data_IF_588257595498
#
_entry.id   IF_588257595498
#
_cell.length_a   1.000
_cell.length_b   1.000
_cell.length_c   1.000
_cell.angle_alpha   90.00
_cell.angle_beta   90.00
_cell.angle_gamma   90.00
#
_symmetry.space_group_name_H-M   'P 1'
#
loop_
_entity.id
_entity.type
_entity.pdbx_description
1 polymer ?
#
# COMPACT_ATOMS: atom_id res chain seq x y z
N UNK A 1 -27.59 12.82 -24.13
CA UNK A 1 -25.86 12.59 -24.03
C UNK A 1 -25.86 11.19 -24.16
N UNK A 2 -24.66 11.28 -24.91
CA UNK A 2 -24.13 9.67 -25.31
C UNK A 2 -23.60 9.13 -23.85
N UNK A 3 -23.63 7.55 -23.87
CA UNK A 3 -22.55 6.87 -23.52
C UNK A 3 -21.57 7.25 -23.03
N UNK A 4 -20.58 7.81 -24.20
CA UNK A 4 -19.05 8.23 -23.85
C UNK A 4 -19.29 9.62 -23.58
N UNK A 5 -20.46 10.24 -23.04
CA UNK A 5 -20.36 11.35 -22.79
C UNK A 5 -20.56 11.50 -20.94
N UNK A 6 -21.02 10.73 -20.43
CA UNK A 6 -20.98 10.36 -19.26
C UNK A 6 -19.68 10.01 -18.27
N UNK A 7 -19.31 8.78 -19.48
CA UNK A 7 -17.91 8.13 -19.19
C UNK A 7 -17.07 8.92 -18.66
N UNK A 8 -16.40 10.31 -19.54
CA UNK A 8 -15.83 11.27 -19.92
C UNK A 8 -15.98 12.16 -19.03
N UNK A 9 -17.11 12.85 -18.52
CA UNK A 9 -17.90 13.45 -17.10
C UNK A 9 -17.37 12.97 -15.83
N UNK A 10 -17.71 11.43 -15.52
CA UNK A 10 -17.05 10.80 -14.26
C UNK A 10 -15.56 10.68 -14.31
N UNK A 11 -14.79 10.52 -15.30
CA UNK A 11 -13.53 10.26 -15.40
C UNK A 11 -12.82 12.11 -15.25
N UNK A 12 -13.35 12.78 -15.74
CA UNK A 12 -12.93 14.29 -15.50
C UNK A 12 -13.24 14.41 -13.47
N UNK A 13 -14.07 14.44 -13.20
CA UNK A 13 -14.91 14.33 -11.86
C UNK A 13 -13.73 14.03 -11.04
N UNK A 14 -13.63 12.87 -11.48
CA UNK A 14 -12.83 11.94 -10.80
C UNK A 14 -11.14 12.52 -10.45
N UNK A 15 -10.45 12.78 -11.64
CA UNK A 15 -9.00 12.97 -11.55
C UNK A 15 -8.98 15.06 -11.16
N UNK A 16 -10.27 15.42 -11.23
CA UNK A 16 -9.89 17.07 -10.72
C UNK A 16 -10.14 16.96 -9.02
N UNK A 17 -11.08 15.72 -8.58
CA UNK A 17 -11.28 15.28 -7.17
C UNK A 17 -9.52 14.53 -6.54
N UNK A 18 -9.03 13.91 -6.82
CA UNK A 18 -8.09 13.37 -7.11
C UNK A 18 -6.75 14.30 -7.15
N UNK A 19 -6.91 15.29 -7.98
CA UNK A 19 -5.80 16.42 -7.72
C UNK A 19 -6.03 17.40 -7.05
N UNK A 20 -7.36 18.04 -6.32
CA UNK A 20 -7.38 18.58 -5.48
C UNK A 20 -7.02 17.89 -4.25
N UNK A 21 -7.43 16.53 -3.49
CA UNK A 21 -6.92 16.00 -2.80
C UNK A 21 -5.38 16.16 -2.64
N UNK A 22 -5.13 15.94 -3.35
CA UNK A 22 -3.19 16.15 -3.78
C UNK A 22 -2.92 16.66 -3.72
N UNK A 23 -3.28 18.03 -3.86
CA UNK A 23 -2.62 19.85 -3.68
C UNK A 23 -3.08 19.80 -2.08
N UNK A 24 -3.97 19.29 -1.40
CA UNK A 24 -4.59 19.83 -0.44
C UNK A 24 -3.58 19.39 1.06
N UNK A 25 -2.84 18.07 0.35
CA UNK A 25 -1.96 17.03 1.27
C UNK A 25 -1.60 17.64 1.01
N UNK A 26 -0.55 17.76 0.06
CA UNK A 26 0.79 18.96 -0.11
C UNK A 26 0.94 19.73 0.47
N UNK A 27 -0.29 20.85 0.57
CA UNK A 27 0.18 21.80 1.26
C UNK A 27 0.06 21.57 2.54
N UNK A 28 -0.52 20.43 3.27
CA UNK A 28 -0.15 20.24 4.79
C UNK A 28 1.04 19.67 5.05
N UNK A 29 1.52 18.74 4.24
CA UNK A 29 3.06 17.87 4.35
C UNK A 29 4.33 19.18 4.59
N UNK A 30 4.82 18.99 5.26
CA UNK A 30 5.79 19.69 5.15
C UNK A 30 7.61 19.26 5.89
N UNK A 31 7.28 17.60 5.77
CA UNK A 31 8.47 17.31 6.61
C UNK A 31 8.49 15.85 5.45
N UNK A 32 9.47 14.82 5.38
CA UNK A 32 9.90 14.06 4.59
C UNK A 32 8.74 12.70 5.59
N UNK A 33 8.43 12.51 6.83
CA UNK A 33 7.72 11.15 7.53
C UNK A 33 6.46 12.15 7.36
N UNK A 34 6.17 13.04 7.25
CA UNK A 34 4.95 13.31 6.75
C UNK A 34 4.41 13.23 5.98
N UNK A 35 5.52 13.15 5.03
CA UNK A 35 4.87 12.60 3.34
C UNK A 35 4.74 11.09 3.25
N UNK A 36 5.55 10.43 3.78
CA UNK A 36 5.83 8.99 3.89
C UNK A 36 4.50 7.96 4.56
N UNK A 37 4.24 8.63 6.05
CA UNK A 37 3.97 8.06 6.95
C UNK A 37 3.00 8.74 8.12
N UNK A 38 2.52 10.22 7.32
CA UNK A 38 1.61 11.28 7.16
C UNK A 38 1.74 11.57 9.00
N UNK A 39 2.75 11.53 9.66
CA UNK A 39 3.02 12.21 10.67
C UNK A 39 2.60 11.11 11.92
N UNK A 40 1.97 9.44 11.34
CA UNK A 40 1.44 8.47 12.30
C UNK A 40 0.20 9.08 12.79
N UNK A 41 0.12 9.90 12.55
CA UNK A 41 -1.63 10.39 13.37
C UNK A 41 -2.69 10.15 12.17
N UNK A 42 -2.83 9.31 11.36
CA UNK A 42 -3.81 8.81 11.00
C UNK A 42 -4.96 7.88 11.49
N UNK A 43 -6.31 8.57 11.39
CA UNK A 43 -7.14 7.77 12.21
C UNK A 43 -7.21 6.33 11.28
N UNK A 44 -7.60 5.38 12.64
CA UNK A 44 -7.06 3.88 12.61
C UNK A 44 -8.34 3.05 11.23
N UNK A 45 -9.31 3.85 10.68
CA UNK A 45 -10.02 3.37 9.87
C UNK A 45 -9.67 3.91 8.34
N UNK A 46 -8.63 5.39 8.06
CA UNK A 46 -7.95 6.19 7.14
C UNK A 46 -6.92 4.94 7.00
N UNK A 47 -6.55 4.40 8.12
CA UNK A 47 -5.29 3.69 7.76
C UNK A 47 -5.36 2.46 6.87
N UNK A 48 -6.54 1.80 7.56
CA UNK A 48 -7.40 0.62 7.03
C UNK A 48 -7.42 0.45 5.80
N UNK A 49 -8.38 1.58 5.43
CA UNK A 49 -9.00 1.88 3.72
C UNK A 49 -7.52 2.79 2.88
N UNK A 50 -6.64 2.93 3.16
CA UNK A 50 -5.39 3.39 2.40
C UNK A 50 -4.56 2.37 2.21
N UNK A 51 -4.19 1.56 3.47
CA UNK A 51 -3.45 0.57 3.20
C UNK A 51 -4.56 -0.93 2.34
N UNK A 52 -6.12 -1.47 2.40
CA UNK A 52 -6.62 -2.03 1.28
C UNK A 52 -6.56 -1.47 0.28
N UNK A 53 -6.89 0.14 -0.23
CA UNK A 53 -6.58 0.74 -1.57
C UNK A 53 -5.07 0.43 -2.40
N UNK A 54 -4.53 0.24 -1.68
CA UNK A 54 -2.78 0.35 -1.87
C UNK A 54 -2.42 -1.02 -2.12
N UNK A 55 -2.60 -2.00 -1.50
CA UNK A 55 -2.26 -3.48 -1.60
C UNK A 55 -2.43 -4.19 -2.46
N UNK A 56 -4.47 -3.69 -2.31
CA UNK A 56 -4.84 -5.19 -3.15
C UNK A 56 -5.82 -4.77 -4.88
N UNK A 57 -5.00 -3.46 -5.15
CA UNK A 57 -5.08 -2.95 -6.38
C UNK A 57 -6.38 -3.44 -7.28
N UNK A 58 -6.54 -2.95 -8.53
CA UNK A 58 -7.82 -3.12 -9.44
C UNK A 58 -7.72 -4.75 -9.51
N UNK A 59 -6.75 -5.65 -9.11
CA UNK A 59 -7.14 -7.02 -9.11
C UNK A 59 -8.46 -7.61 -8.50
N UNK A 60 -8.10 -7.13 -7.59
CA UNK A 60 -9.63 -7.44 -6.31
C UNK A 60 -10.87 -7.50 -6.78
N UNK A 61 -10.81 -6.21 -7.50
CA UNK A 61 -11.96 -5.88 -7.83
C UNK A 61 -12.82 -6.50 -9.42
N UNK A 62 -11.41 -6.48 -10.08
CA UNK A 62 -12.14 -6.84 -11.92
C UNK A 62 -11.06 -8.40 -12.08
N UNK A 63 -10.39 -8.89 -11.59
CA UNK A 63 -9.28 -10.09 -11.86
C UNK A 63 -10.24 -10.83 -10.80
N UNK A 64 -10.07 -11.09 -9.68
CA UNK A 64 -11.04 -11.88 -8.59
C UNK A 64 -12.90 -12.27 -9.09
N UNK A 65 -13.93 -11.73 -9.47
CA UNK A 65 -14.50 -11.48 -9.74
C UNK A 65 -14.78 -12.16 -11.52
N UNK A 66 -13.56 -11.83 -12.08
CA UNK A 66 -13.65 -12.46 -13.47
C UNK A 66 -12.51 -13.90 -13.37
N UNK A 67 -12.17 -14.12 -12.31
CA UNK A 67 -11.46 -15.81 -12.24
C UNK A 67 -12.52 -16.81 -11.75
N UNK A 68 -13.49 -16.03 -10.44
CA UNK A 68 -14.33 -16.76 -10.19
C UNK A 68 -15.20 -16.90 -11.35
N UNK A 69 -16.19 -16.01 -12.18
CA UNK A 69 -16.91 -16.75 -13.05
C UNK A 69 -16.26 -17.42 -14.51
N UNK A 70 -15.02 -17.38 -14.54
CA UNK A 70 -14.49 -18.20 -15.63
C UNK A 70 -14.01 -19.95 -14.85
N UNK A 71 -13.12 -19.79 -13.72
CA UNK A 71 -12.77 -20.78 -12.76
C UNK A 71 -13.79 -21.88 -12.38
N UNK A 72 -15.10 -20.89 -11.87
CA UNK A 72 -16.34 -21.17 -10.51
C UNK A 72 -15.84 -20.92 -9.30
N UNK A 73 -15.88 -21.53 -8.22
CA UNK A 73 -15.86 -21.00 -7.30
C UNK A 73 -14.65 -21.71 -6.34
N UNK A 74 -13.93 -21.98 -6.58
CA UNK A 74 -12.40 -22.58 -6.30
C UNK A 74 -11.81 -21.75 -6.18
N UNK A 75 -11.88 -20.34 -7.13
CA UNK A 75 -10.88 -19.34 -7.19
C UNK A 75 -11.51 -18.36 -5.73
N UNK A 76 -12.61 -18.53 -5.51
CA UNK A 76 -12.89 -17.50 -3.80
C UNK A 76 -12.28 -17.84 -2.61
N UNK A 77 -11.53 -19.15 -2.69
CA UNK A 77 -10.03 -19.61 -1.71
C UNK A 77 -9.61 -18.69 -1.62
N UNK A 78 -9.09 -17.88 -2.78
CA UNK A 78 -8.29 -16.65 -2.72
C UNK A 78 -8.81 -15.48 -1.98
N UNK A 79 -9.55 -15.12 -1.88
CA UNK A 79 -10.69 -14.12 -1.18
C UNK A 79 -10.54 -14.50 0.36
N UNK A 80 -10.83 -15.74 0.71
CA UNK A 80 -10.90 -16.19 2.00
C UNK A 80 -9.47 -15.86 2.71
N UNK A 81 -8.69 -16.70 1.40
CA UNK A 81 -7.11 -16.72 1.86
C UNK A 81 -6.40 -15.04 2.34
N UNK A 82 -6.47 -14.40 1.08
CA UNK A 82 -6.34 -12.63 1.43
C UNK A 82 -6.86 -12.21 2.99
N UNK A 83 -8.45 -12.26 3.43
CA UNK A 83 -8.67 -11.94 4.36
C UNK A 83 -8.13 -12.48 5.50
N UNK A 84 -7.63 -13.93 5.54
CA UNK A 84 -7.36 -14.20 6.79
C UNK A 84 -6.08 -14.20 7.17
N UNK A 85 -5.24 -13.87 5.95
CA UNK A 85 -3.67 -13.42 5.73
C UNK A 85 -3.82 -11.99 6.05
N UNK A 86 -4.39 -10.84 5.52
CA UNK A 86 -4.37 -9.75 6.36
C UNK A 86 -4.84 -9.97 7.61
N UNK A 87 -6.01 -10.17 7.98
CA UNK A 87 -5.87 -10.39 9.63
C UNK A 87 -4.87 -10.74 10.90
N UNK A 88 -4.28 -11.67 10.43
CA UNK A 88 -3.05 -12.26 10.77
C UNK A 88 -1.92 -10.89 11.06
N UNK A 89 -1.47 -10.77 9.22
CA UNK A 89 -0.58 -9.81 9.71
C UNK A 89 -0.79 -8.55 10.32
N UNK A 90 -2.19 -7.92 10.35
CA UNK A 90 -2.72 -7.10 11.09
C UNK A 90 -2.26 -7.10 12.88
N UNK A 91 -2.75 -8.66 12.85
CA UNK A 91 -2.64 -8.75 14.43
C UNK A 91 -1.58 -9.27 14.83
N UNK A 92 -0.87 -9.91 14.45
CA UNK A 92 0.70 -10.58 14.76
C UNK A 92 1.71 -9.64 14.35
N UNK A 93 2.16 -9.56 12.68
CA UNK A 93 2.98 -9.04 12.30
C UNK A 93 3.49 -7.17 12.33
N UNK A 94 2.31 -6.33 12.16
CA UNK A 94 2.13 -5.77 12.66
C UNK A 94 2.56 -4.63 13.49
N UNK A 95 1.98 -5.12 14.49
CA UNK A 95 2.54 -4.52 16.05
C UNK A 95 4.08 -4.53 16.44
N UNK A 96 4.10 -6.35 16.29
CA UNK A 96 6.01 -6.40 16.36
C UNK A 96 6.82 -5.44 15.48
N UNK A 97 6.40 -5.45 13.82
CA UNK A 97 7.27 -4.73 13.03
C UNK A 97 6.77 -3.39 13.57
N UNK A 98 5.83 -2.54 14.30
CA UNK A 98 6.31 -1.34 14.52
C UNK A 98 6.86 -0.93 15.73
N UNK A 99 7.02 -1.96 16.63
CA UNK A 99 7.28 -1.92 18.11
C UNK A 99 9.18 -2.11 17.61
N UNK A 100 9.83 -2.94 16.55
CA UNK A 100 10.65 -2.50 15.97
C UNK A 100 11.28 -1.63 15.54
N UNK A 101 10.36 -1.02 14.68
CA UNK A 101 11.18 -0.26 14.34
C UNK A 101 11.25 1.19 14.08
N UNK A 102 10.39 1.20 15.32
CA UNK A 102 11.13 2.44 16.45
C UNK A 102 12.42 2.21 16.98
N UNK A 103 12.79 0.95 17.54
CA UNK A 103 14.11 0.90 18.29
C UNK A 103 15.33 0.91 17.10
N UNK A 104 14.78 0.64 16.40
CA UNK A 104 15.82 0.45 15.04
C UNK A 104 15.69 1.92 14.01
N UNK A 105 16.54 2.74 15.17
CA UNK A 105 16.17 4.21 14.43
C UNK A 105 14.90 4.93 13.35
N UNK A 106 13.66 4.65 14.52
CA UNK A 106 12.82 5.17 13.31
C UNK A 106 12.47 4.65 12.14
N UNK A 107 12.95 3.67 11.67
CA UNK A 107 13.54 2.83 10.39
C UNK A 107 12.17 3.23 9.75
N UNK A 108 11.70 3.58 8.34
CA UNK A 108 10.11 4.18 7.59
C UNK A 108 9.99 2.93 6.70
N UNK A 109 11.12 2.77 6.27
CA UNK A 109 11.34 1.47 4.88
C UNK A 109 11.93 0.25 5.52
N UNK A 110 11.51 -0.86 4.83
CA UNK A 110 11.76 -2.00 5.02
C UNK A 110 13.66 -2.15 4.70
N UNK A 111 14.13 -1.28 3.47
CA UNK A 111 15.33 -1.47 3.44
C UNK A 111 16.12 -1.13 4.54
N UNK A 112 15.51 0.18 4.91
CA UNK A 112 16.25 0.94 6.03
C UNK A 112 16.36 0.05 7.45
N UNK A 113 15.06 -0.46 7.60
CA UNK A 113 14.81 -1.56 8.96
C UNK A 113 16.23 -2.72 8.97
N UNK A 114 16.11 -3.27 7.69
CA UNK A 114 17.09 -4.52 7.56
C UNK A 114 18.13 -3.41 7.66
N UNK A 115 18.73 -3.01 7.56
CA UNK A 115 20.22 -2.39 7.70
C UNK A 115 20.61 -2.17 8.96
N UNK A 116 19.73 -1.05 9.49
CA UNK A 116 19.64 -0.78 10.97
C UNK A 116 19.52 -2.00 11.69
N UNK A 117 18.52 -3.15 11.96
CA UNK A 117 18.62 -4.44 12.78
C UNK A 117 19.79 -5.07 12.60
N UNK A 118 20.40 -5.28 11.32
CA UNK A 118 21.65 -6.30 11.29
C UNK A 118 22.85 -5.30 11.46
N UNK A 119 22.97 -4.03 11.94
CA UNK A 119 24.05 -3.29 11.75
C UNK A 119 24.78 -2.79 10.85
N UNK A 120 24.50 -3.41 9.28
CA UNK A 120 25.11 -3.29 8.22
C UNK A 120 25.74 -1.85 7.61
N UNK A 121 26.76 -2.10 8.18
CA UNK A 121 27.49 -0.86 7.94
C UNK A 121 28.25 -0.70 6.25
N UNK A 122 28.17 -1.92 5.98
CA UNK A 122 28.01 -1.59 4.61
C UNK A 122 27.38 -1.39 3.57
N UNK A 123 26.23 -0.99 3.76
CA UNK A 123 24.96 -0.77 3.52
C UNK A 123 24.68 -1.75 1.97
N UNK A 124 25.32 -2.78 2.01
CA UNK A 124 24.50 -3.89 1.39
C UNK A 124 23.64 -4.41 1.41
N UNK A 125 22.87 -4.32 2.35
CA UNK A 125 21.23 -5.04 2.63
C UNK A 125 20.34 -4.08 2.31
N UNK A 126 20.63 -2.51 2.32
CA UNK A 126 19.57 -1.77 1.89
C UNK A 126 19.80 -2.03 0.34
N UNK A 127 20.91 -1.58 -0.14
CA UNK A 127 21.04 -1.51 -1.52
C UNK A 127 20.50 -2.88 -2.63
N UNK A 128 20.96 -4.10 -1.82
CA UNK A 128 20.56 -5.65 -2.82
C UNK A 128 18.64 -5.38 -2.11
N UNK A 129 18.22 -5.07 -1.00
CA UNK A 129 16.59 -5.17 -0.84
C UNK A 129 16.12 -4.58 -2.06
N UNK A 130 16.31 -3.36 -1.82
CA UNK A 130 16.10 -1.81 -2.74
C UNK A 130 15.67 -2.23 -4.09
N UNK A 131 16.70 -3.23 -4.18
CA UNK A 131 16.98 -3.43 -6.02
C UNK A 131 16.07 -4.48 -6.39
N UNK A 132 15.42 -5.51 -5.17
CA UNK A 132 14.68 -6.35 -5.17
C UNK A 132 13.36 -5.99 -5.28
N UNK A 133 13.44 -5.12 -4.70
CA UNK A 133 11.88 -4.37 -4.42
C UNK A 133 11.22 -3.81 -5.88
N UNK A 134 12.81 -2.61 -6.68
CA UNK A 134 12.36 -2.40 -7.81
C UNK A 134 12.12 -2.73 -8.81
N UNK A 135 12.94 -4.18 -8.80
CA UNK A 135 12.76 -4.67 -9.68
C UNK A 135 11.42 -5.64 -9.86
N UNK A 136 10.96 -6.34 -8.65
CA UNK A 136 9.92 -6.97 -8.62
C UNK A 136 8.51 -5.86 -8.77
N UNK A 137 8.93 -4.88 -8.49
CA UNK A 137 7.57 -4.01 -8.52
C UNK A 137 7.67 -3.10 -9.83
N UNK A 138 8.70 -3.64 -10.91
CA UNK A 138 8.25 -2.94 -12.03
C UNK A 138 7.39 -4.00 -12.53
N UNK A 139 7.47 -5.44 -12.41
CA UNK A 139 6.35 -6.18 -12.96
C UNK A 139 5.37 -6.32 -12.89
N UNK A 140 4.81 -5.58 -11.53
CA UNK A 140 3.63 -5.67 -11.04
C UNK A 140 2.59 -4.40 -11.55
#
# INVERSE_FOLDING_TARGET
MSSTSWTILALVVYFVAMIGIGLYAFRKTTSHEGYMLADRQLHPFTAALSAGASDMSGWLLMGLPGAIYISGLCEAWIAVGLTVGAWLNWKIVAPRLRSYSVVTQDSITIPTFLENRLHDSSHVLRICSGLVILFFFTFY
#
